data_IF_654871979393
#
_entry.id   IF_654871979393
#
_cell.length_a   1.000
_cell.length_b   1.000
_cell.length_c   1.000
_cell.angle_alpha   90.00
_cell.angle_beta   90.00
_cell.angle_gamma   90.00
#
_symmetry.space_group_name_H-M   'P 1'
#
loop_
_entity.id
_entity.type
_entity.pdbx_description
1 polymer ?
#
# COMPACT_ATOMS: atom_id res chain seq x y z
N UNK A 1 7.18 8.05 9.08
CA UNK A 1 5.53 7.97 7.90
C UNK A 1 6.43 6.38 8.29
N UNK A 2 5.17 5.58 8.32
CA UNK A 2 5.53 4.14 8.45
C UNK A 2 5.70 3.84 6.93
N UNK A 3 6.43 2.95 6.55
CA UNK A 3 6.79 2.08 5.44
C UNK A 3 6.72 0.57 5.75
N UNK A 4 5.59 0.35 4.77
CA UNK A 4 5.34 -1.23 5.57
C UNK A 4 5.99 -2.39 4.87
N UNK A 5 6.22 -1.72 3.09
CA UNK A 5 7.35 -2.59 2.54
C UNK A 5 8.23 -2.35 1.19
N UNK A 6 8.82 -2.42 1.16
CA UNK A 6 9.65 -2.42 0.02
C UNK A 6 10.07 -2.80 -0.98
N UNK A 7 10.08 -3.12 -2.83
CA UNK A 7 10.13 -4.02 -3.51
C UNK A 7 10.70 -3.09 -4.92
N UNK A 8 11.43 -3.59 -5.42
CA UNK A 8 12.14 -2.91 -6.93
C UNK A 8 11.94 -1.39 -6.84
N UNK A 9 12.71 -1.07 -5.98
CA UNK A 9 12.31 0.67 -5.78
C UNK A 9 11.31 1.30 -5.55
N UNK A 10 10.34 0.61 -5.30
CA UNK A 10 8.73 1.13 -5.21
C UNK A 10 8.81 1.05 -3.04
N UNK A 11 7.85 2.09 -2.45
CA UNK A 11 8.10 1.96 -1.32
C UNK A 11 6.45 1.86 -0.84
N UNK A 12 6.11 1.29 0.09
CA UNK A 12 4.51 1.18 0.85
C UNK A 12 4.34 1.73 1.82
N UNK A 13 3.61 2.75 1.87
CA UNK A 13 3.32 3.50 3.32
C UNK A 13 1.93 3.09 3.20
N UNK A 14 1.50 3.25 5.05
CA UNK A 14 0.01 3.18 5.06
C UNK A 14 0.52 4.47 6.46
N UNK A 15 -0.61 5.70 6.61
CA UNK A 15 -0.68 6.17 7.58
C UNK A 15 -1.98 5.54 8.41
N UNK A 16 -1.44 6.76 10.04
CA UNK A 16 -2.53 6.08 10.95
C UNK A 16 -3.51 7.64 10.50
N UNK A 17 -4.74 7.30 11.25
CA UNK A 17 -5.72 7.46 10.81
C UNK A 17 -6.33 8.32 9.60
N UNK A 18 -6.06 7.47 8.99
CA UNK A 18 -6.27 7.82 7.46
C UNK A 18 -7.98 7.60 7.28
N UNK A 19 -8.41 8.68 6.09
CA UNK A 19 -9.57 8.18 6.27
C UNK A 19 -10.06 6.89 4.97
N UNK A 20 -11.37 6.33 5.25
CA UNK A 20 -11.93 5.59 4.49
C UNK A 20 -12.18 5.75 3.02
N UNK A 21 -12.02 5.21 2.40
CA UNK A 21 -12.30 3.30 2.09
C UNK A 21 -10.34 3.22 2.64
N UNK A 22 -10.39 1.84 3.09
CA UNK A 22 -9.35 1.57 3.28
C UNK A 22 -8.17 1.15 2.23
N UNK A 23 -7.08 1.99 2.03
CA UNK A 23 -5.80 2.48 1.16
C UNK A 23 -4.75 1.89 1.27
N UNK A 24 -3.31 2.39 0.64
CA UNK A 24 -2.40 2.32 1.05
C UNK A 24 -1.86 3.65 -0.11
N UNK A 25 -0.74 3.73 0.45
CA UNK A 25 -0.13 4.90 -0.10
C UNK A 25 1.56 4.09 -1.67
N UNK A 26 1.93 4.43 -2.63
CA UNK A 26 3.12 3.57 -2.87
C UNK A 26 3.52 4.59 -3.75
N UNK A 27 5.07 4.84 -3.74
CA UNK A 27 5.97 5.90 -4.34
C UNK A 27 6.92 5.28 -5.42
N UNK A 28 7.34 6.15 -5.89
CA UNK A 28 8.59 5.37 -7.08
C UNK A 28 8.52 6.41 -7.71
N UNK A 29 10.11 7.06 -7.38
CA UNK A 29 10.94 8.10 -8.20
C UNK A 29 9.42 9.00 -7.88
N UNK A 30 9.29 10.41 -8.52
CA UNK A 30 8.23 11.20 -8.25
C UNK A 30 7.15 11.15 -8.04
N UNK A 31 7.12 9.71 -8.59
CA UNK A 31 5.22 9.72 -8.29
C UNK A 31 4.59 9.09 -7.69
N UNK A 32 3.74 9.19 -7.12
CA UNK A 32 2.82 8.44 -5.85
C UNK A 32 1.51 8.26 -6.51
N UNK A 33 0.87 7.13 -6.22
CA UNK A 33 -0.65 5.98 -6.26
C UNK A 33 -1.21 5.60 -4.93
N UNK A 34 -2.23 6.44 -5.19
CA UNK A 34 -3.16 5.68 -3.77
C UNK A 34 -4.18 4.21 -4.12
N UNK A 35 -3.97 3.35 -4.02
CA UNK A 35 -4.46 1.92 -3.98
C UNK A 35 -5.85 1.61 -2.88
N UNK A 36 -6.50 1.66 -3.78
CA UNK A 36 -7.98 1.33 -2.63
C UNK A 36 -7.45 -0.74 -2.28
N UNK A 37 -7.28 -1.03 -1.06
CA UNK A 37 -7.48 -2.76 -0.44
C UNK A 37 -8.43 -3.71 -0.95
N UNK A 38 -9.71 -3.09 -0.78
CA UNK A 38 -10.74 -4.00 -1.28
C UNK A 38 -12.09 -3.25 -1.70
N UNK A 39 -12.22 -3.81 -2.95
CA UNK A 39 -11.79 -4.26 -4.04
C UNK A 39 -10.15 -3.81 -3.96
N UNK A 40 -9.06 -4.21 -4.48
CA UNK A 40 -8.09 -3.30 -5.12
C UNK A 40 -8.26 -2.75 -6.51
N UNK A 41 -7.99 -1.56 -6.08
CA UNK A 41 -7.93 -0.45 -7.43
C UNK A 41 -7.65 0.82 -7.04
N UNK A 42 -7.51 1.32 -8.33
CA UNK A 42 -6.55 3.00 -8.30
C UNK A 42 -7.76 3.73 -7.22
N UNK A 43 -7.56 4.69 -6.63
CA UNK A 43 -8.27 5.50 -6.01
C UNK A 43 -7.70 6.94 -6.86
N UNK A 44 -6.50 7.51 -6.65
CA UNK A 44 -5.82 8.56 -7.29
C UNK A 44 -4.22 8.62 -7.71
N UNK A 45 -4.03 9.51 -8.30
CA UNK A 45 -2.50 9.22 -8.68
C UNK A 45 -1.62 9.00 -9.81
N UNK A 46 -0.99 8.55 -9.98
CA UNK A 46 0.03 8.08 -11.39
C UNK A 46 0.98 7.51 -11.03
N UNK A 47 1.04 6.22 -12.10
CA UNK A 47 2.55 4.99 -11.74
C UNK A 47 2.74 4.77 -13.10
N UNK A 48 3.76 4.56 -13.42
CA UNK A 48 4.66 4.03 -14.65
C UNK A 48 3.68 2.69 -14.51
N UNK A 49 3.29 2.57 -15.58
CA UNK A 49 1.98 0.81 -15.81
C UNK A 49 3.00 -0.24 -15.11
N UNK A 50 4.29 -0.54 -15.56
CA UNK A 50 5.36 -1.49 -14.96
C UNK A 50 5.15 -1.67 -13.55
N UNK A 51 5.23 -0.46 -12.69
CA UNK A 51 5.62 -0.49 -11.32
C UNK A 51 4.33 -0.58 -10.46
N UNK A 52 3.05 -0.04 -11.35
CA UNK A 52 1.69 -0.21 -11.17
C UNK A 52 1.68 -1.65 -11.24
N UNK A 53 1.39 -2.42 -12.17
CA UNK A 53 1.02 -3.57 -11.99
C UNK A 53 1.90 -4.66 -11.22
N UNK A 54 3.28 -4.43 -10.82
CA UNK A 54 3.95 -5.01 -9.52
C UNK A 54 3.03 -4.77 -8.24
N UNK A 55 2.73 -3.08 -8.09
CA UNK A 55 1.87 -2.88 -6.83
C UNK A 55 1.33 -3.72 -7.00
N UNK A 56 0.13 -4.09 -7.85
CA UNK A 56 -1.07 -4.65 -7.96
C UNK A 56 -0.88 -6.20 -7.69
N UNK A 57 -0.25 -6.78 -8.70
CA UNK A 57 -0.02 -7.70 -8.58
C UNK A 57 0.33 -8.19 -6.68
N UNK A 58 1.56 -7.49 -6.31
CA UNK A 58 1.76 -7.12 -4.47
C UNK A 58 0.18 -7.17 -3.94
N UNK A 59 0.03 -6.48 -3.86
CA UNK A 59 -1.39 -6.52 -2.95
C UNK A 59 -2.58 -7.30 -3.02
N UNK A 60 -2.68 -7.96 -4.16
CA UNK A 60 -3.14 -9.01 -4.65
C UNK A 60 -2.70 -10.39 -3.97
N UNK A 61 -1.65 -10.38 -3.53
CA UNK A 61 -0.58 -11.57 -2.95
C UNK A 61 -1.30 -11.68 -1.55
N UNK A 62 -0.89 -10.02 -0.63
CA UNK A 62 -1.18 -9.58 0.44
C UNK A 62 -2.29 -9.15 1.03
N UNK A 63 -3.42 -9.21 0.40
CA UNK A 63 -4.59 -8.42 0.58
C UNK A 63 -4.93 -8.01 2.11
N UNK A 64 -5.56 -9.86 2.71
CA UNK A 64 -5.84 -10.09 4.17
C UNK A 64 -4.77 -9.36 5.28
N UNK A 65 -3.21 -9.35 4.64
CA UNK A 65 -2.57 -8.60 5.37
C UNK A 65 -2.44 -6.92 5.69
N UNK A 66 -3.12 -6.04 4.23
CA UNK A 66 -2.67 -5.29 4.21
C UNK A 66 -4.13 -4.33 4.96
N UNK A 67 -5.16 -5.34 4.95
CA UNK A 67 -6.62 -4.77 5.55
C UNK A 67 -6.36 -4.95 7.04
N UNK A 68 -5.49 -6.43 7.74
CA UNK A 68 -5.29 -6.25 8.95
C UNK A 68 -4.41 -4.85 9.18
N UNK A 69 -3.34 -4.29 8.53
CA UNK A 69 -2.56 -3.26 9.06
C UNK A 69 -3.48 -2.11 9.12
N UNK A 70 -4.31 -1.74 8.01
CA UNK A 70 -5.38 -0.84 8.02
C UNK A 70 -6.27 -0.87 9.31
N UNK A 71 -6.50 -1.99 10.13
CA UNK A 71 -7.05 -1.97 11.08
C UNK A 71 -6.01 -1.53 12.15
N UNK A 72 -5.11 -1.80 12.26
CA UNK A 72 -3.92 -1.62 13.25
C UNK A 72 -3.51 0.13 12.96
N UNK A 73 -3.58 0.50 11.98
CA UNK A 73 -3.58 2.00 11.72
C UNK A 73 -4.56 2.71 12.35
N UNK A 74 -5.46 2.66 11.99
CA UNK A 74 -6.98 2.97 12.37
C UNK A 74 -7.29 3.31 13.82
N UNK A 75 -6.45 2.00 14.75
CA UNK A 75 -6.49 2.17 16.27
C UNK A 75 -5.49 2.23 16.68
N UNK A 76 -4.31 3.16 15.86
CA UNK A 76 -3.45 3.64 16.08
C UNK A 76 -1.92 2.49 17.44
N UNK A 77 -2.45 1.55 16.30
CA UNK A 77 -1.44 0.46 16.76
C UNK A 77 -0.19 0.20 16.03
N UNK A 78 0.84 -0.38 16.46
CA UNK A 78 2.15 -0.41 15.74
C UNK A 78 1.86 -1.48 14.62
N UNK A 79 2.13 -0.92 13.23
CA UNK A 79 2.46 -1.45 11.84
C UNK A 79 3.19 -2.74 12.08
N UNK A 80 3.14 -3.57 11.12
CA UNK A 80 3.81 -4.57 10.65
C UNK A 80 4.20 -4.88 9.60
N UNK A 81 5.96 -5.05 9.14
CA UNK A 81 6.12 -5.38 7.97
C UNK A 81 5.72 -6.46 7.10
N UNK A 82 5.01 -5.98 5.68
CA UNK A 82 4.56 -7.09 4.96
C UNK A 82 5.94 -7.44 4.07
N UNK A 83 6.17 -8.39 3.87
CA UNK A 83 7.01 -9.13 2.83
C UNK A 83 7.16 -8.25 1.48
N UNK A 84 8.33 -8.55 0.66
CA UNK A 84 8.26 -7.77 -0.20
C UNK A 84 7.79 -8.57 -1.90
N UNK A 85 7.64 -8.07 -2.96
CA UNK A 85 7.28 -8.51 -3.88
C UNK A 85 8.32 -9.53 -4.34
N UNK A 86 8.59 -10.46 -4.47
CA UNK A 86 10.02 -11.48 -5.06
C UNK A 86 10.09 -11.06 -6.87
#
# INVERSE_FOLDING_TARGET
MPTISEFFGIMILMFFDDHAPPHFHARYGGDEIVIQINPIGVLRGKFPPRALSLVIEWAQKYQQNLMEEWTRAANNKKLHKIPPLD
#
